data_IF_790741931274
#
_entry.id   IF_790741931274
#
_cell.length_a   1.000
_cell.length_b   1.000
_cell.length_c   1.000
_cell.angle_alpha   90.00
_cell.angle_beta   90.00
_cell.angle_gamma   90.00
#
_symmetry.space_group_name_H-M   'P 1'
#
loop_
_entity.id
_entity.type
_entity.pdbx_description
1 polymer ?
#
# COMPACT_ATOMS: atom_id res chain seq x y z
N UNK A 1 3.58 -23.69 6.37
CA UNK A 1 2.16 -23.83 6.88
C UNK A 1 2.35 -23.10 8.37
N UNK A 2 1.66 -22.26 8.33
CA UNK A 2 2.09 -21.36 10.02
C UNK A 2 1.66 -22.58 11.23
N UNK A 3 2.58 -22.32 12.14
CA UNK A 3 1.87 -23.08 13.06
C UNK A 3 0.85 -22.40 14.19
N UNK A 4 -0.09 -22.95 13.98
CA UNK A 4 -1.15 -21.60 15.31
C UNK A 4 -0.66 -22.42 16.39
N UNK A 5 -0.36 -20.67 17.35
CA UNK A 5 0.13 -20.72 18.85
C UNK A 5 -1.14 -21.00 19.43
N UNK A 6 -0.99 -21.94 20.05
CA UNK A 6 -2.47 -22.27 21.10
C UNK A 6 -2.36 -21.52 22.46
N UNK A 7 -3.20 -20.42 23.27
CA UNK A 7 -3.25 -19.88 24.45
C UNK A 7 -3.95 -20.83 25.37
N UNK A 8 -3.70 -20.76 26.71
CA UNK A 8 -4.62 -21.21 27.67
C UNK A 8 -5.16 -19.97 28.55
N UNK A 9 -6.76 -19.60 28.28
CA UNK A 9 -7.13 -18.25 28.76
C UNK A 9 -7.95 -18.45 30.14
N UNK A 10 -7.64 -18.08 30.95
CA UNK A 10 -9.24 -18.39 32.64
C UNK A 10 -10.33 -17.69 32.30
N UNK A 11 -11.16 -18.20 32.27
CA UNK A 11 -12.26 -17.59 32.19
C UNK A 11 -12.81 -17.30 33.09
N UNK A 12 -12.09 -16.98 34.70
CA UNK A 12 -12.67 -16.13 35.59
C UNK A 12 -11.41 -14.66 35.62
N UNK A 13 -10.27 -14.92 35.19
CA UNK A 13 -9.87 -13.57 35.57
C UNK A 13 -9.09 -12.99 34.10
N UNK A 14 -9.39 -13.83 32.49
CA UNK A 14 -8.72 -13.67 31.13
C UNK A 14 -7.24 -13.43 31.57
N UNK A 15 -6.57 -13.95 32.45
CA UNK A 15 -5.11 -14.13 32.23
C UNK A 15 -4.52 -15.88 31.02
N UNK A 16 -4.17 -15.28 30.37
CA UNK A 16 -3.36 -16.20 29.37
C UNK A 16 -2.33 -17.14 29.80
N UNK A 17 -1.75 -18.41 29.70
CA UNK A 17 -0.80 -19.16 29.81
C UNK A 17 -0.46 -19.62 28.33
N UNK A 18 0.58 -20.32 28.35
CA UNK A 18 0.99 -20.71 27.21
C UNK A 18 0.85 -22.27 27.01
N UNK A 19 1.01 -22.66 28.57
CA UNK A 19 0.49 -24.36 28.52
C UNK A 19 -0.53 -24.31 29.85
N UNK A 20 -1.35 -25.42 29.70
CA UNK A 20 -2.67 -25.66 30.33
C UNK A 20 -1.69 -25.84 31.49
N UNK A 21 -2.53 -25.67 33.31
CA UNK A 21 -2.59 -25.73 34.21
C UNK A 21 -3.78 -25.92 35.29
N UNK A 22 -3.97 -26.95 35.91
CA UNK A 22 -4.96 -27.28 36.92
C UNK A 22 -5.72 -26.42 37.41
N UNK A 23 -4.63 -25.25 37.69
CA UNK A 23 -5.06 -23.91 38.77
C UNK A 23 -4.60 -22.54 38.58
N UNK A 24 -5.35 -21.67 37.94
CA UNK A 24 -5.04 -20.43 37.49
C UNK A 24 -4.49 -19.54 38.64
N UNK A 25 -2.51 -19.43 37.97
CA UNK A 25 -2.03 -18.23 38.97
C UNK A 25 -2.39 -16.82 39.44
N UNK A 26 -3.07 -16.44 38.38
CA UNK A 26 -3.30 -14.97 39.04
C UNK A 26 -4.68 -15.05 39.68
N UNK A 27 -5.63 -15.80 39.76
CA UNK A 27 -6.88 -15.70 40.72
C UNK A 27 -7.32 -16.91 41.21
N UNK A 28 -5.95 -18.06 41.39
CA UNK A 28 -6.09 -19.32 42.12
C UNK A 28 -7.64 -20.37 42.05
N UNK A 29 -8.08 -20.59 41.02
CA UNK A 29 -9.24 -21.05 40.58
C UNK A 29 -9.05 -21.62 39.73
N UNK A 30 -9.54 -23.06 40.02
CA UNK A 30 -9.35 -24.74 39.55
C UNK A 30 -10.17 -25.24 38.20
N UNK A 31 -9.45 -25.37 36.93
CA UNK A 31 -10.44 -25.89 36.22
C UNK A 31 -10.99 -24.99 35.39
N UNK A 32 -10.45 -23.61 35.41
CA UNK A 32 -10.72 -22.42 34.78
C UNK A 32 -9.99 -22.37 33.62
N UNK A 33 -9.08 -22.62 33.27
CA UNK A 33 -8.20 -22.47 31.95
C UNK A 33 -8.74 -22.97 30.40
N UNK A 34 -9.07 -22.38 29.87
CA UNK A 34 -9.65 -23.21 28.50
C UNK A 34 -8.35 -22.50 27.31
N UNK A 35 -8.61 -23.77 26.14
CA UNK A 35 -7.60 -23.62 25.37
C UNK A 35 -8.39 -22.76 24.52
N UNK A 36 -7.73 -21.41 23.92
CA UNK A 36 -8.69 -20.60 22.97
C UNK A 36 -7.04 -20.59 22.14
N UNK A 37 -7.94 -20.78 20.58
CA UNK A 37 -7.05 -20.79 19.89
C UNK A 37 -7.08 -19.37 19.52
N UNK A 38 -5.66 -18.70 19.39
CA UNK A 38 -5.49 -17.05 18.98
C UNK A 38 -5.64 -17.18 17.54
N UNK A 39 -6.58 -17.28 16.73
CA UNK A 39 -6.69 -16.84 15.41
C UNK A 39 -6.09 -15.84 15.24
N UNK A 40 -5.44 -15.59 14.68
CA UNK A 40 -4.73 -14.35 14.24
C UNK A 40 -6.39 -13.24 13.64
N UNK A 41 -6.96 -12.21 14.25
CA UNK A 41 -7.64 -11.73 13.46
C UNK A 41 -7.34 -11.66 12.11
N UNK A 42 -8.08 -11.27 11.08
CA UNK A 42 -7.24 -11.01 9.41
C UNK A 42 -7.59 -9.62 9.90
N UNK A 43 -5.90 -8.86 9.24
CA UNK A 43 -5.72 -7.85 9.58
C UNK A 43 -7.02 -6.92 8.50
N UNK A 44 -7.51 -5.96 9.13
CA UNK A 44 -8.46 -5.35 8.56
C UNK A 44 -8.22 -4.37 7.44
N UNK A 45 -7.81 -4.78 6.57
CA UNK A 45 -7.52 -4.11 5.18
C UNK A 45 -9.26 -3.40 4.76
N UNK A 46 -9.56 -2.19 5.43
CA UNK A 46 -10.39 -1.15 5.72
C UNK A 46 -10.44 -0.39 4.10
N UNK A 47 -10.03 -1.11 3.35
CA UNK A 47 -9.64 -0.03 2.26
C UNK A 47 -11.13 0.06 0.98
N UNK A 48 -12.23 -0.74 1.75
CA UNK A 48 -13.38 -0.48 1.07
C UNK A 48 -14.15 0.67 1.65
N UNK A 49 -14.55 1.28 1.60
CA UNK A 49 -15.71 2.69 1.94
C UNK A 49 -16.69 1.71 2.43
N UNK A 50 -17.75 1.73 3.53
CA UNK A 50 -18.35 1.42 4.08
C UNK A 50 -20.17 1.30 2.77
N UNK A 51 -20.31 1.20 1.57
CA UNK A 51 -21.40 1.42 0.59
C UNK A 51 -22.27 0.21 0.98
N UNK A 52 -23.27 0.25 1.08
CA UNK A 52 -24.16 -0.92 1.19
C UNK A 52 -23.64 -1.65 -0.36
N UNK A 53 -23.31 -2.36 -0.83
CA UNK A 53 -22.60 -3.17 -2.40
C UNK A 53 -23.79 -4.43 -2.49
N UNK A 54 -25.49 -3.35 -3.26
CA UNK A 54 -26.23 -3.79 -3.67
C UNK A 54 -26.07 -4.47 -5.11
N UNK A 55 -26.48 -5.57 -5.57
CA UNK A 55 -26.30 -6.41 -6.68
C UNK A 55 -27.46 -5.06 -7.81
N UNK A 56 -26.73 -4.44 -8.53
CA UNK A 56 -27.03 -3.95 -9.94
C UNK A 56 -26.97 -4.55 -11.08
N UNK A 57 -27.97 -4.43 -12.27
CA UNK A 57 -27.31 -4.32 -13.90
C UNK A 57 -26.69 -3.35 -14.53
N UNK A 58 -26.25 -3.45 -15.68
CA UNK A 58 -24.64 -2.78 -16.24
C UNK A 58 -25.64 -1.37 -16.11
N UNK A 59 -26.71 -1.16 -16.79
CA UNK A 59 -27.68 -0.22 -16.96
C UNK A 59 -28.59 0.79 -15.99
N UNK A 60 -28.02 0.18 -14.41
CA UNK A 60 -28.02 0.57 -13.41
C UNK A 60 -27.31 1.63 -12.79
N UNK A 61 -25.80 1.72 -13.35
CA UNK A 61 -24.66 1.61 -12.98
C UNK A 61 -24.59 3.35 -13.50
N UNK A 62 -24.34 4.29 -12.79
CA UNK A 62 -24.29 5.46 -12.66
C UNK A 62 -23.18 5.53 -13.66
N UNK A 63 -23.22 6.24 -14.94
CA UNK A 63 -22.12 7.01 -16.11
C UNK A 63 -21.40 8.21 -15.21
N UNK A 64 -21.23 8.02 -14.19
CA UNK A 64 -20.63 9.69 -13.67
C UNK A 64 -19.10 9.42 -14.17
N UNK A 65 -18.78 10.20 -14.41
CA UNK A 65 -17.38 10.17 -15.62
C UNK A 65 -16.57 10.39 -14.05
N UNK A 66 -15.80 9.36 -13.75
CA UNK A 66 -14.34 9.52 -12.52
C UNK A 66 -13.76 10.67 -12.99
N UNK A 67 -13.67 11.71 -12.00
CA UNK A 67 -12.62 12.73 -12.69
C UNK A 67 -11.10 12.02 -12.84
N UNK A 68 -11.10 12.41 -13.74
CA UNK A 68 -9.22 12.44 -14.35
C UNK A 68 -8.51 13.21 -14.29
N UNK A 69 -6.93 12.97 -13.69
CA UNK A 69 -5.57 13.76 -13.54
C UNK A 69 -5.26 13.52 -14.61
N UNK A 70 -4.70 14.74 -15.48
CA UNK A 70 -3.89 14.65 -16.58
C UNK A 70 -2.30 14.71 -16.05
N UNK A 71 -1.14 13.49 -16.60
CA UNK A 71 -0.46 12.86 -16.42
C UNK A 71 0.73 13.88 -16.91
N UNK A 72 0.02 14.98 -17.59
CA UNK A 72 1.34 15.96 -18.46
C UNK A 72 2.06 15.24 -19.62
N UNK A 73 1.78 14.02 -19.86
CA UNK A 73 2.15 13.36 -21.28
C UNK A 73 0.66 13.47 -21.82
N UNK A 74 0.65 14.13 -23.46
CA UNK A 74 -0.63 13.42 -23.94
C UNK A 74 -0.64 12.10 -24.93
N UNK A 75 0.35 11.57 -25.18
CA UNK A 75 0.19 10.39 -25.36
C UNK A 75 0.18 9.25 -24.06
N UNK A 76 0.90 9.96 -23.31
CA UNK A 76 -0.10 8.85 -21.72
C UNK A 76 -1.06 9.52 -21.68
N UNK A 77 -1.61 10.17 -21.96
CA UNK A 77 -3.39 10.20 -21.19
C UNK A 77 -4.10 10.00 -22.46
N UNK A 78 -3.66 10.00 -23.63
CA UNK A 78 -4.09 9.44 -24.33
C UNK A 78 -4.17 7.64 -23.82
N UNK A 79 -3.19 7.19 -23.53
CA UNK A 79 -3.26 5.66 -23.65
C UNK A 79 -4.29 5.10 -22.18
N UNK A 80 -4.32 6.56 -21.03
CA UNK A 80 -5.17 6.60 -19.94
C UNK A 80 -6.39 6.59 -20.21
N UNK A 81 -6.68 7.21 -21.06
CA UNK A 81 -8.48 7.65 -21.49
C UNK A 81 -8.33 8.85 -20.89
N UNK A 82 -7.76 10.10 -20.81
CA UNK A 82 -7.77 11.51 -20.56
C UNK A 82 -6.79 11.30 -19.32
N UNK A 83 -6.01 10.50 -18.69
CA UNK A 83 -4.90 10.54 -17.87
C UNK A 83 -5.77 9.47 -16.31
N UNK A 84 -5.20 9.75 -15.30
CA UNK A 84 -5.49 8.77 -14.10
C UNK A 84 -6.57 8.75 -13.43
N UNK A 85 -6.89 7.94 -12.44
CA UNK A 85 -8.77 7.93 -11.86
C UNK A 85 -7.34 8.09 -10.78
N UNK A 86 -7.94 8.96 -9.67
CA UNK A 86 -7.71 8.52 -8.21
C UNK A 86 -7.91 7.73 -7.35
N UNK A 87 -7.34 7.10 -7.09
CA UNK A 87 -7.34 5.43 -6.17
C UNK A 87 -7.24 4.70 -7.00
N UNK A 88 -7.18 4.51 -8.13
CA UNK A 88 -6.66 3.20 -8.92
C UNK A 88 -5.22 3.14 -8.86
N UNK A 89 -4.98 1.90 -9.16
CA UNK A 89 -3.68 1.43 -9.58
C UNK A 89 -3.06 1.25 -10.58
N UNK A 90 -2.03 1.11 -11.53
CA UNK A 90 -1.68 1.00 -12.88
C UNK A 90 -0.20 0.94 -12.83
N UNK A 91 0.06 -0.42 -13.84
CA UNK A 91 0.77 -1.24 -13.81
C UNK A 91 1.69 -0.76 -15.49
N UNK A 92 2.63 -0.72 -15.16
CA UNK A 92 3.85 -0.28 -16.60
C UNK A 92 4.99 -1.22 -16.65
N UNK A 93 4.31 -1.90 -17.86
CA UNK A 93 4.98 -3.30 -18.02
C UNK A 93 6.13 -2.79 -19.26
N UNK A 94 7.14 -3.23 -19.59
CA UNK A 94 7.84 -3.08 -20.73
C UNK A 94 9.37 -3.88 -20.32
N UNK A 95 10.25 -3.60 -21.74
CA UNK A 95 11.55 -4.57 -21.40
C UNK A 95 12.71 -3.72 -20.49
N UNK A 96 13.70 -4.37 -19.61
CA UNK A 96 14.33 -3.62 -19.36
C UNK A 96 15.44 -2.26 -20.21
N UNK A 97 15.39 -0.90 -19.37
CA UNK A 97 15.84 -0.07 -20.32
C UNK A 97 15.03 0.68 -21.31
N UNK A 98 13.48 0.04 -21.36
CA UNK A 98 13.03 0.78 -22.96
C UNK A 98 12.63 2.33 -22.26
N UNK A 99 12.71 2.63 -20.66
CA UNK A 99 12.50 4.13 -20.47
C UNK A 99 11.28 4.25 -19.04
N UNK A 100 10.77 3.32 -18.87
CA UNK A 100 9.68 3.38 -17.80
C UNK A 100 9.69 4.26 -16.63
N UNK A 101 11.11 4.06 -15.83
CA UNK A 101 11.62 4.90 -15.01
C UNK A 101 11.61 5.99 -15.59
N UNK A 102 12.23 6.83 -16.60
CA UNK A 102 12.54 7.80 -17.35
C UNK A 102 10.65 8.31 -17.48
N UNK A 103 10.19 7.93 -18.12
CA UNK A 103 8.67 8.23 -18.18
C UNK A 103 8.20 8.17 -16.93
N UNK A 104 7.57 7.64 -15.72
CA UNK A 104 7.15 7.81 -14.31
C UNK A 104 7.86 8.43 -13.48
N UNK A 105 9.36 8.93 -13.90
CA UNK A 105 9.40 10.61 -13.27
C UNK A 105 9.32 11.49 -13.82
N UNK A 106 8.93 11.72 -15.32
CA UNK A 106 8.46 12.91 -15.88
C UNK A 106 6.76 12.98 -16.03
N UNK A 107 6.37 11.80 -15.46
CA UNK A 107 4.99 12.30 -14.87
C UNK A 107 4.72 12.86 -13.74
N UNK A 108 6.00 12.25 -12.53
CA UNK A 108 5.72 12.77 -11.53
C UNK A 108 6.43 14.26 -11.35
N UNK A 109 7.34 14.51 -12.13
CA UNK A 109 7.62 15.58 -12.09
C UNK A 109 6.58 16.71 -12.51
N UNK A 110 5.99 16.64 -13.79
CA UNK A 110 4.98 17.01 -14.86
C UNK A 110 3.69 17.12 -14.32
N UNK A 111 3.10 16.71 -13.55
CA UNK A 111 1.68 16.04 -13.32
C UNK A 111 1.07 16.96 -12.66
N UNK A 112 2.01 18.24 -11.97
CA UNK A 112 1.68 19.45 -11.14
C UNK A 112 0.90 18.79 -9.94
N UNK A 113 1.06 17.69 -9.41
CA UNK A 113 0.11 16.93 -8.52
C UNK A 113 1.04 16.69 -7.14
N UNK A 114 0.99 16.58 -6.02
CA UNK A 114 1.96 16.07 -4.76
C UNK A 114 2.55 14.74 -5.17
N UNK A 115 3.60 14.60 -5.73
CA UNK A 115 4.11 13.12 -5.67
C UNK A 115 4.82 12.63 -4.89
N UNK A 116 4.92 11.22 -4.61
CA UNK A 116 6.02 10.65 -4.20
C UNK A 116 6.55 9.47 -4.85
N UNK A 117 7.69 9.44 -5.29
CA UNK A 117 8.48 8.69 -6.24
C UNK A 117 9.25 7.93 -4.75
N UNK A 118 8.97 6.45 -5.26
CA UNK A 118 9.85 5.12 -4.02
C UNK A 118 10.82 4.54 -4.93
N UNK A 119 12.08 4.76 -5.22
CA UNK A 119 12.74 3.29 -5.05
C UNK A 119 13.35 2.50 -4.88
N UNK A 120 13.26 1.26 -4.61
CA UNK A 120 14.51 0.22 -4.51
C UNK A 120 15.83 -0.02 -5.27
N UNK A 121 15.61 0.09 -6.64
CA UNK A 121 16.60 0.58 -7.74
C UNK A 121 17.87 1.43 -7.66
N UNK A 122 17.15 2.76 -7.19
CA UNK A 122 18.67 4.06 -7.39
C UNK A 122 18.68 4.70 -5.87
N UNK A 123 19.08 5.45 -5.75
CA UNK A 123 19.66 6.58 -4.70
C UNK A 123 18.91 7.72 -5.12
N UNK A 124 18.79 8.23 -4.01
CA UNK A 124 17.83 9.40 -4.01
C UNK A 124 18.98 10.62 -5.45
N UNK A 125 20.09 10.56 -5.21
CA UNK A 125 21.07 11.49 -5.58
C UNK A 125 20.89 10.88 -7.07
N UNK A 126 21.01 9.65 -7.46
CA UNK A 126 21.04 9.13 -8.45
C UNK A 126 19.40 9.54 -9.59
N UNK A 127 18.32 9.94 -8.52
CA UNK A 127 16.99 10.26 -8.90
C UNK A 127 17.03 11.61 -9.33
N UNK A 128 17.52 12.28 -8.11
CA UNK A 128 17.73 14.00 -8.62
C UNK A 128 18.43 14.31 -9.72
N UNK A 129 19.87 13.21 -9.86
CA UNK A 129 20.33 13.38 -11.20
C UNK A 129 19.58 13.74 -12.73
N UNK A 130 18.80 12.59 -12.74
CA UNK A 130 17.86 12.19 -13.78
C UNK A 130 17.05 13.20 -13.74
N UNK A 131 16.45 13.92 -12.18
CA UNK A 131 15.27 14.50 -12.87
C UNK A 131 15.80 16.22 -13.24
N UNK A 132 17.31 16.77 -12.78
CA UNK A 132 17.60 18.05 -13.04
C UNK A 132 17.89 18.02 -14.63
N UNK A 133 17.78 16.81 -15.45
CA UNK A 133 18.04 16.37 -16.99
C UNK A 133 16.64 16.51 -17.46
N UNK A 134 15.91 15.98 -17.34
CA UNK A 134 14.83 16.36 -17.53
C UNK A 134 13.60 17.42 -17.19
N UNK A 135 14.22 18.25 -16.31
CA UNK A 135 13.54 19.72 -16.42
C UNK A 135 12.80 19.84 -14.81
N UNK A 136 13.82 19.22 -13.53
CA UNK A 136 12.83 19.33 -12.50
C UNK A 136 12.74 21.19 -12.08
N UNK A 137 11.83 21.57 -11.47
CA UNK A 137 11.50 22.88 -11.11
C UNK A 137 10.32 23.08 -10.25
N UNK A 138 10.83 22.95 -8.56
CA UNK A 138 9.84 23.11 -7.98
C UNK A 138 9.66 22.07 -6.96
N UNK A 139 8.63 21.65 -5.90
CA UNK A 139 9.19 21.19 -4.85
C UNK A 139 7.97 19.76 -4.94
N UNK A 140 7.34 19.61 -6.11
CA UNK A 140 6.45 18.97 -6.03
C UNK A 140 6.64 17.41 -5.86
N UNK A 141 7.68 17.34 -6.79
CA UNK A 141 8.20 15.91 -6.24
C UNK A 141 9.19 15.09 -4.89
N UNK A 142 8.37 14.64 -4.32
CA UNK A 142 9.18 14.03 -3.11
C UNK A 142 9.88 12.66 -3.53
N UNK A 143 11.06 11.76 -3.18
CA UNK A 143 11.47 10.91 -3.08
C UNK A 143 12.03 9.92 -2.31
N UNK A 144 11.66 8.72 -2.06
CA UNK A 144 12.09 7.83 -1.29
C UNK A 144 12.97 6.70 -1.75
N UNK A 145 14.11 6.72 -1.53
CA UNK A 145 15.00 5.59 -1.81
C UNK A 145 14.82 4.10 -0.86
N UNK A 146 13.85 3.12 -0.20
CA UNK A 146 13.43 2.34 -0.05
C UNK A 146 12.28 0.73 -0.54
N UNK A 147 12.96 -0.13 0.12
CA UNK A 147 12.29 -1.27 -0.70
C UNK A 147 11.20 -1.87 0.40
N UNK A 148 11.14 -1.88 1.59
CA UNK A 148 10.10 -1.92 2.25
C UNK A 148 9.24 -1.63 1.78
N UNK A 149 7.98 -2.18 1.44
CA UNK A 149 6.61 -1.60 1.19
C UNK A 149 5.87 -1.00 2.13
N UNK A 150 6.19 -1.69 3.82
CA UNK A 150 5.31 -1.29 4.23
C UNK A 150 6.09 0.15 5.01
N UNK A 151 7.30 0.58 5.07
CA UNK A 151 7.81 1.43 5.20
C UNK A 151 7.55 2.55 3.74
N UNK A 152 7.64 2.23 2.60
CA UNK A 152 6.72 3.26 1.66
C UNK A 152 5.08 3.85 1.96
N UNK A 153 4.65 2.71 2.71
CA UNK A 153 3.13 2.87 2.34
C UNK A 153 2.93 4.29 3.69
N UNK A 154 3.72 3.65 5.02
CA UNK A 154 4.02 4.52 6.16
C UNK A 154 4.46 5.85 5.49
N UNK A 155 5.30 6.09 4.68
CA UNK A 155 5.58 7.54 4.44
C UNK A 155 4.27 7.88 3.38
N UNK A 156 4.12 7.38 2.59
CA UNK A 156 2.96 7.82 1.59
C UNK A 156 1.60 8.31 2.62
N UNK A 157 1.31 7.48 3.51
CA UNK A 157 0.23 8.25 5.11
C UNK A 157 0.27 9.30 5.59
N UNK A 158 1.77 9.32 6.36
CA UNK A 158 2.58 10.67 6.27
C UNK A 158 2.26 12.45 5.48
N UNK A 159 3.06 11.96 4.43
CA UNK A 159 3.03 12.93 3.09
C UNK A 159 1.78 13.06 2.62
N UNK A 160 0.78 12.13 2.57
CA UNK A 160 -0.81 12.02 1.97
C UNK A 160 -0.20 12.69 0.21
N UNK A 161 0.21 12.07 -0.33
CA UNK A 161 0.52 11.84 -1.55
C UNK A 161 -0.57 12.38 -3.17
N UNK A 162 -1.12 12.97 -3.97
CA UNK A 162 -2.23 12.63 -5.03
C UNK A 162 -1.61 11.67 -5.78
N UNK A 163 -0.46 10.98 -6.02
CA UNK A 163 0.38 10.72 -6.93
C UNK A 163 1.77 9.63 -5.95
N UNK A 164 1.79 7.98 -5.90
CA UNK A 164 2.82 7.40 -5.62
C UNK A 164 3.18 6.62 -6.57
N UNK A 165 4.44 6.52 -6.89
CA UNK A 165 4.93 6.16 -8.11
C UNK A 165 6.00 5.36 -6.96
N UNK A 166 6.39 3.67 -7.54
CA UNK A 166 6.76 2.37 -7.01
C UNK A 166 7.59 1.87 -8.07
N UNK A 167 9.30 2.66 -8.13
CA UNK A 167 9.71 2.23 -9.31
C UNK A 167 11.37 1.41 -8.30
N UNK A 168 11.21 -0.34 -8.66
CA UNK A 168 10.19 -1.07 -9.01
C UNK A 168 9.68 -2.01 -8.31
N UNK A 169 8.57 -2.51 -8.40
CA UNK A 169 7.31 -3.62 -7.55
C UNK A 169 8.47 -4.56 -7.51
N UNK A 170 9.62 -5.43 -8.23
CA UNK A 170 10.33 -6.23 -8.23
C UNK A 170 11.08 -5.87 -7.03
N UNK A 171 11.66 -4.60 -6.97
CA UNK A 171 12.52 -3.94 -6.15
C UNK A 171 11.70 -4.27 -4.13
N UNK A 172 10.62 -4.13 -4.39
CA UNK A 172 9.59 -4.22 -3.49
C UNK A 172 9.33 -5.51 -2.44
N UNK A 173 9.47 -5.31 -1.01
CA UNK A 173 9.53 -6.33 -0.26
C UNK A 173 8.75 -6.52 0.83
N UNK A 174 7.73 -7.20 0.77
CA UNK A 174 6.82 -6.88 2.24
C UNK A 174 7.33 -8.49 3.10
N UNK A 175 8.11 -8.64 4.50
CA UNK A 175 7.97 -9.78 5.14
C UNK A 175 7.07 -10.44 5.52
N UNK A 176 5.90 -10.34 5.51
CA UNK A 176 4.37 -10.42 5.97
C UNK A 176 3.93 -11.38 4.52
N UNK A 177 4.35 -11.32 3.53
CA UNK A 177 3.64 -11.76 2.37
C UNK A 177 4.86 -13.18 1.73
#
# INVERSE_FOLDING_TARGET
>A
MAKTKKAFVCQSCGTSYPQWAGQCRSCSAWNTLVEEVIERAPVDQAWVSPGQSRVLTLDQVDRSAERRVPTGDLELDRVLGGGWVPGSLSLLGGEPGIGKSTLMLQVALHAGAKALYASGEESAEQIRMRAERIGFNGPGCHVLAEVSTSKILQAAEQLKPDLLVVDSIQTAYNPQL
#
